data_IF_823962570901
#
_entry.id   IF_823962570901
#
_cell.length_a   1.000
_cell.length_b   1.000
_cell.length_c   1.000
_cell.angle_alpha   90.00
_cell.angle_beta   90.00
_cell.angle_gamma   90.00
#
_symmetry.space_group_name_H-M   'P 1'
#
loop_
_entity.id
_entity.type
_entity.pdbx_description
1 polymer ?
#
# COMPACT_ATOMS: atom_id res chain seq x y z
N UNK A 1 -31.39 -54.74 23.31
CA UNK A 1 -30.46 -54.47 23.46
C UNK A 1 -29.09 -55.16 22.06
N UNK A 2 -29.15 -56.34 21.91
CA UNK A 2 -28.46 -56.66 21.07
C UNK A 2 -28.47 -55.95 19.00
N UNK A 3 -29.89 -55.50 19.10
CA UNK A 3 -30.28 -54.37 17.60
C UNK A 3 -29.49 -53.36 17.57
N UNK A 4 -29.58 -52.14 18.76
CA UNK A 4 -28.78 -51.13 18.59
C UNK A 4 -27.77 -51.43 18.87
N UNK A 5 -26.65 -52.74 19.27
CA UNK A 5 -25.17 -52.28 19.13
C UNK A 5 -24.98 -52.80 17.72
N UNK A 6 -25.77 -53.52 17.16
CA UNK A 6 -25.29 -53.84 15.87
C UNK A 6 -25.29 -52.46 14.52
N UNK A 7 -26.00 -51.70 15.25
CA UNK A 7 -26.53 -50.91 14.11
C UNK A 7 -25.31 -49.28 14.39
N UNK A 8 -25.03 -49.41 15.75
CA UNK A 8 -23.76 -48.84 15.75
C UNK A 8 -22.29 -49.07 15.43
N UNK A 9 -22.23 -50.32 15.47
CA UNK A 9 -21.09 -51.01 14.67
C UNK A 9 -21.15 -50.47 13.38
N UNK A 10 -22.37 -50.85 12.72
CA UNK A 10 -22.53 -50.58 11.12
C UNK A 10 -22.02 -48.77 11.26
N UNK A 11 -22.61 -48.47 11.76
CA UNK A 11 -22.69 -46.73 11.33
C UNK A 11 -20.77 -46.59 12.04
N UNK A 12 -20.42 -47.27 12.25
CA UNK A 12 -18.87 -46.99 12.89
C UNK A 12 -18.34 -47.68 11.47
N UNK A 13 -18.28 -48.51 10.85
CA UNK A 13 -17.65 -49.24 9.68
C UNK A 13 -18.10 -48.08 8.50
N UNK A 14 -19.17 -47.30 8.30
CA UNK A 14 -19.70 -46.60 7.15
C UNK A 14 -18.50 -45.15 7.97
N UNK A 15 -18.30 -45.05 9.04
CA UNK A 15 -17.72 -43.82 9.14
C UNK A 15 -15.67 -43.84 8.55
N UNK A 16 -15.25 -44.97 9.44
CA UNK A 16 -14.42 -45.36 8.82
C UNK A 16 -14.18 -45.87 7.57
N UNK A 17 -15.15 -46.23 6.53
CA UNK A 17 -15.07 -46.44 4.88
C UNK A 17 -14.50 -45.11 4.33
N UNK A 18 -15.63 -44.05 5.22
CA UNK A 18 -15.65 -42.60 4.41
C UNK A 18 -14.42 -41.40 5.19
N UNK A 19 -14.16 -42.30 5.94
CA UNK A 19 -12.62 -41.40 6.25
C UNK A 19 -11.45 -41.64 5.40
N UNK A 20 -11.11 -43.35 5.19
CA UNK A 20 -10.51 -43.79 4.30
C UNK A 20 -10.43 -43.48 2.61
N UNK A 21 -11.34 -42.84 2.31
CA UNK A 21 -12.04 -42.52 1.09
C UNK A 21 -11.03 -41.04 0.94
N UNK A 22 -11.30 -40.14 1.87
CA UNK A 22 -11.25 -38.97 1.81
C UNK A 22 -9.38 -39.09 2.04
N UNK A 23 -8.91 -39.69 2.67
CA UNK A 23 -7.19 -39.69 3.31
C UNK A 23 -6.71 -39.95 1.61
N UNK A 24 -7.69 -41.01 0.83
CA UNK A 24 -6.88 -41.27 -0.14
C UNK A 24 -6.75 -39.21 -1.29
N UNK A 25 -8.27 -39.36 -1.08
CA UNK A 25 -8.45 -37.88 -2.36
C UNK A 25 -7.17 -36.92 -1.31
N UNK A 26 -7.26 -36.49 -0.03
CA UNK A 26 -6.02 -35.76 0.20
C UNK A 26 -4.58 -36.17 -0.27
N UNK A 27 -4.35 -37.80 -0.34
CA UNK A 27 -3.43 -37.98 -1.10
C UNK A 27 -2.44 -37.68 -2.31
N UNK A 28 -4.03 -37.86 -3.28
CA UNK A 28 -3.89 -37.78 -4.72
C UNK A 28 -3.51 -35.93 -4.88
N UNK A 29 -4.13 -34.96 -3.80
CA UNK A 29 -4.11 -34.19 -4.06
C UNK A 29 -2.70 -32.81 -3.68
N UNK A 30 -2.31 -34.07 -3.09
CA UNK A 30 -0.71 -33.96 -2.19
C UNK A 30 0.44 -34.03 -3.23
N UNK A 31 -0.02 -35.19 -4.09
CA UNK A 31 0.79 -35.53 -5.30
C UNK A 31 1.14 -34.95 -6.72
N UNK A 32 -0.60 -33.98 -6.46
CA UNK A 32 -0.22 -32.95 -7.46
C UNK A 32 0.14 -31.83 -7.23
N UNK A 33 0.42 -31.15 -5.85
CA UNK A 33 0.72 -30.06 -5.69
C UNK A 33 2.24 -29.89 -6.00
N UNK A 34 3.35 -31.90 -5.46
CA UNK A 34 4.35 -31.68 -5.60
C UNK A 34 4.69 -31.39 -7.24
N UNK A 35 3.87 -32.28 -7.98
CA UNK A 35 3.97 -32.14 -9.20
C UNK A 35 4.01 -30.63 -9.76
N UNK A 36 3.42 -29.69 -9.43
CA UNK A 36 2.97 -28.46 -9.94
C UNK A 36 4.17 -27.53 -9.57
N UNK A 37 4.88 -27.80 -8.06
CA UNK A 37 5.60 -27.47 -7.38
C UNK A 37 7.40 -27.43 -8.45
N UNK A 38 7.33 -29.00 -8.72
CA UNK A 38 8.50 -29.30 -9.51
C UNK A 38 8.49 -28.28 -10.95
N UNK A 39 7.36 -28.42 -11.56
CA UNK A 39 7.21 -27.20 -12.86
C UNK A 39 7.79 -26.20 -12.68
N UNK A 40 7.02 -25.75 -11.32
CA UNK A 40 7.17 -24.33 -11.80
C UNK A 40 8.82 -23.64 -11.11
N UNK A 41 9.94 -25.08 -10.68
CA UNK A 41 11.14 -24.94 -10.36
C UNK A 41 11.90 -24.84 -11.73
N UNK A 42 11.58 -26.38 -12.41
CA UNK A 42 12.01 -26.13 -13.76
C UNK A 42 12.05 -24.79 -14.66
N UNK A 43 10.82 -24.29 -14.79
CA UNK A 43 10.48 -23.31 -15.70
C UNK A 43 11.37 -21.97 -14.95
N UNK A 44 11.41 -21.47 -13.68
CA UNK A 44 12.08 -20.44 -12.79
C UNK A 44 13.49 -20.45 -13.69
N UNK A 45 14.18 -21.91 -13.44
CA UNK A 45 15.48 -22.29 -13.79
C UNK A 45 16.19 -21.54 -15.41
N UNK A 46 14.48 -22.36 -16.01
CA UNK A 46 14.82 -21.76 -17.61
C UNK A 46 14.71 -20.00 -17.88
N UNK A 47 13.97 -19.47 -16.87
CA UNK A 47 14.00 -18.12 -17.19
C UNK A 47 15.68 -17.15 -16.23
N UNK A 48 15.78 -17.63 -15.24
CA UNK A 48 17.01 -17.53 -14.93
C UNK A 48 18.16 -17.69 -16.22
N UNK A 49 18.71 -18.69 -16.66
CA UNK A 49 19.14 -18.97 -17.56
C UNK A 49 19.16 -18.04 -18.69
N UNK A 50 17.47 -18.03 -19.32
CA UNK A 50 17.50 -16.83 -20.33
C UNK A 50 17.88 -15.26 -20.15
N UNK A 51 18.21 -14.78 -18.87
CA UNK A 51 18.10 -13.69 -18.36
C UNK A 51 19.62 -13.49 -17.91
N UNK A 52 20.73 -15.00 -17.86
CA UNK A 52 22.08 -14.78 -18.14
C UNK A 52 22.89 -14.47 -19.22
N UNK A 53 21.56 -15.22 -20.55
CA UNK A 53 22.30 -14.93 -21.77
C UNK A 53 22.50 -13.69 -22.46
N UNK A 54 21.09 -12.93 -22.09
CA UNK A 54 21.09 -11.54 -22.45
C UNK A 54 21.85 -10.55 -22.12
N UNK A 55 22.40 -11.04 -20.57
CA UNK A 55 23.42 -9.90 -20.28
C UNK A 55 25.13 -9.61 -20.80
N UNK A 56 25.09 -11.08 -20.96
CA UNK A 56 26.71 -11.17 -22.03
C UNK A 56 26.73 -10.55 -23.32
N UNK A 57 25.61 -10.33 -24.05
CA UNK A 57 25.30 -9.99 -24.91
C UNK A 57 25.36 -8.78 -25.45
N UNK A 58 24.72 -7.51 -24.62
CA UNK A 58 25.27 -6.51 -24.83
C UNK A 58 26.63 -5.86 -24.76
N UNK A 59 27.93 -6.52 -24.20
CA UNK A 59 29.29 -6.16 -23.90
C UNK A 59 29.83 -6.45 -25.23
N UNK A 60 29.80 -6.12 -26.57
CA UNK A 60 30.41 -5.71 -27.69
C UNK A 60 29.82 -5.14 -29.31
N UNK A 61 29.28 -3.68 -28.85
CA UNK A 61 29.87 -2.92 -30.05
C UNK A 61 29.31 -1.44 -29.74
N UNK A 62 30.37 -0.40 -29.21
CA UNK A 62 29.97 0.95 -29.52
C UNK A 62 31.63 1.55 -28.94
N UNK A 63 32.55 1.24 -29.83
CA UNK A 63 33.53 2.60 -29.73
C UNK A 63 33.45 3.36 -30.75
N UNK A 64 33.33 4.79 -30.54
CA UNK A 64 33.10 5.89 -31.20
C UNK A 64 32.94 7.10 -30.39
N UNK A 65 34.09 7.61 -30.08
CA UNK A 65 34.38 9.36 -30.16
C UNK A 65 33.77 9.84 -28.35
N UNK A 66 35.35 10.40 -28.05
CA UNK A 66 35.07 10.61 -26.60
C UNK A 66 35.57 12.36 -27.14
N UNK A 67 35.03 13.25 -26.64
CA UNK A 67 35.30 14.25 -26.54
C UNK A 67 35.41 14.67 -25.00
N UNK A 68 36.44 15.06 -24.10
CA UNK A 68 36.31 15.64 -22.59
C UNK A 68 35.71 16.60 -22.94
N UNK A 69 34.42 16.25 -21.86
CA UNK A 69 33.67 16.91 -21.03
C UNK A 69 34.21 17.19 -19.96
N UNK A 70 34.82 18.76 -19.37
CA UNK A 70 35.65 18.47 -17.96
C UNK A 70 34.32 18.79 -17.01
N UNK A 71 34.53 17.92 -16.11
CA UNK A 71 33.20 18.06 -15.05
C UNK A 71 33.07 18.82 -14.36
N UNK A 72 32.27 20.01 -14.24
CA UNK A 72 32.16 20.33 -13.16
C UNK A 72 32.61 20.17 -12.00
N UNK A 73 33.32 20.69 -11.28
CA UNK A 73 33.81 20.23 -9.96
C UNK A 73 32.89 20.61 -8.49
N UNK A 74 32.88 19.63 -7.87
CA UNK A 74 31.69 19.58 -6.48
C UNK A 74 32.67 20.78 -5.91
N UNK A 75 31.55 21.85 -5.83
CA UNK A 75 31.63 22.64 -4.80
C UNK A 75 30.63 22.01 -3.93
N UNK A 76 30.40 21.15 -3.16
CA UNK A 76 29.44 20.98 -2.04
C UNK A 76 29.97 21.10 -1.18
N UNK A 77 29.80 22.87 -0.65
CA UNK A 77 30.66 22.92 0.79
C UNK A 77 30.18 22.29 1.92
N UNK A 78 30.69 21.55 2.69
CA UNK A 78 30.77 20.92 4.00
C UNK A 78 29.58 21.39 4.88
N UNK A 79 28.41 20.48 4.84
CA UNK A 79 27.69 20.47 5.86
C UNK A 79 26.99 19.22 5.24
N UNK A 80 27.88 18.05 6.13
CA UNK A 80 27.12 16.28 5.93
C UNK A 80 26.05 16.50 7.31
N UNK A 81 24.49 17.02 7.03
CA UNK A 81 23.74 16.88 7.65
C UNK A 81 23.66 15.45 7.73
N UNK A 82 23.67 15.08 8.52
CA UNK A 82 22.90 13.29 8.62
C UNK A 82 21.34 13.83 8.68
N UNK A 83 21.19 13.20 7.33
CA UNK A 83 19.74 12.63 7.57
C UNK A 83 19.75 11.50 8.59
N UNK A 84 18.90 12.14 9.51
CA UNK A 84 18.49 11.22 10.46
C UNK A 84 17.46 10.38 10.21
N UNK A 85 17.16 9.23 9.53
CA UNK A 85 16.39 8.16 9.21
C UNK A 85 15.42 8.43 10.17
N UNK A 86 13.98 8.76 9.82
CA UNK A 86 12.65 9.07 11.27
C UNK A 86 12.51 7.45 11.31
N UNK A 87 12.02 7.57 12.84
CA UNK A 87 12.08 6.66 13.58
C UNK A 87 10.48 6.44 13.10
N UNK A 88 10.04 5.15 13.47
CA UNK A 88 8.40 5.23 13.76
C UNK A 88 8.02 5.69 15.13
N UNK A 89 8.98 5.66 15.88
CA UNK A 89 8.51 6.49 17.53
C UNK A 89 8.71 8.12 17.04
N UNK A 90 9.56 8.62 16.08
CA UNK A 90 9.54 10.03 15.57
C UNK A 90 8.45 10.65 14.83
N UNK A 91 7.68 9.46 14.46
CA UNK A 91 6.02 9.70 13.90
C UNK A 91 5.26 9.63 14.77
N UNK A 92 5.30 8.41 15.88
CA UNK A 92 4.18 8.80 16.83
C UNK A 92 4.65 9.94 17.71
N UNK A 93 5.51 10.59 18.06
CA UNK A 93 5.78 11.70 18.81
C UNK A 93 4.83 12.87 17.83
N UNK A 94 5.40 13.10 16.47
CA UNK A 94 4.73 13.99 16.00
C UNK A 94 3.11 14.05 16.00
N UNK A 95 2.34 12.86 16.09
CA UNK A 95 0.86 12.48 15.61
C UNK A 95 0.48 12.92 17.24
N UNK A 96 1.02 12.49 18.54
CA UNK A 96 1.04 12.93 19.86
C UNK A 96 0.40 14.34 20.00
N UNK A 97 1.79 15.00 19.10
CA UNK A 97 1.50 16.18 19.21
C UNK A 97 0.34 17.02 19.32
N UNK A 98 -0.40 16.73 18.16
CA UNK A 98 -1.36 17.13 17.27
C UNK A 98 -2.46 16.12 18.02
N UNK A 99 -2.45 14.97 18.00
CA UNK A 99 -4.00 14.37 18.78
C UNK A 99 -3.14 13.62 19.99
N UNK A 100 -3.14 14.34 21.12
CA UNK A 100 -3.33 14.20 22.75
C UNK A 100 -3.71 12.94 23.11
N UNK A 101 -4.40 12.62 22.61
CA UNK A 101 -5.33 11.39 23.21
C UNK A 101 -5.02 10.08 22.56
N UNK A 102 -4.08 10.27 21.76
CA UNK A 102 -3.46 9.21 20.65
C UNK A 102 -2.57 8.19 21.65
N UNK A 103 -2.84 6.92 21.37
CA UNK A 103 -1.67 6.11 22.14
C UNK A 103 -1.51 6.01 23.41
N UNK A 104 -2.57 6.70 23.94
CA UNK A 104 -2.81 7.09 25.79
C UNK A 104 -4.35 6.74 25.79
N UNK A 105 -4.65 5.12 25.50
CA UNK A 105 -5.93 4.47 25.92
C UNK A 105 -6.46 4.84 27.26
N UNK A 106 -5.27 4.80 28.15
CA UNK A 106 -5.37 4.38 29.90
C UNK A 106 -6.18 6.24 30.22
N UNK A 107 -5.61 7.12 29.62
CA UNK A 107 -5.88 8.70 29.89
C UNK A 107 -7.05 9.17 29.57
N UNK A 108 -7.30 8.31 28.22
CA UNK A 108 -8.07 9.08 27.12
C UNK A 108 -9.47 7.60 26.87
N UNK A 109 -9.83 6.70 28.08
CA UNK A 109 -10.15 5.96 27.48
C UNK A 109 -11.82 6.34 26.51
N UNK A 110 -12.52 6.82 26.83
CA UNK A 110 -13.82 7.82 26.25
C UNK A 110 -13.35 8.44 24.51
N UNK A 111 -12.25 7.98 24.03
CA UNK A 111 -11.77 8.10 22.71
C UNK A 111 -11.76 6.87 21.92
N UNK A 112 -11.70 6.12 22.98
CA UNK A 112 -11.58 4.19 22.11
C UNK A 112 -13.33 3.73 22.37
N UNK A 113 -13.97 4.25 22.69
CA UNK A 113 -15.49 3.63 22.68
C UNK A 113 -16.31 4.41 21.77
N UNK A 114 -17.33 4.05 20.76
CA UNK A 114 -18.17 4.29 20.35
C UNK A 114 -19.38 5.15 21.06
N UNK A 115 -19.60 6.54 21.02
CA UNK A 115 -20.48 7.30 22.04
C UNK A 115 -21.84 6.45 21.87
N UNK A 116 -22.38 6.35 23.20
CA UNK A 116 -23.48 5.49 23.08
C UNK A 116 -24.72 5.97 23.23
N UNK A 117 -25.97 5.70 22.64
CA UNK A 117 -26.79 6.56 22.47
C UNK A 117 -27.79 6.64 24.12
N UNK A 118 -27.73 7.45 24.37
CA UNK A 118 -28.55 7.92 25.67
C UNK A 118 -29.97 8.12 25.52
N UNK A 119 -30.96 7.33 26.31
CA UNK A 119 -32.17 7.80 26.08
C UNK A 119 -32.50 9.07 26.16
N UNK A 120 -31.88 9.97 26.97
CA UNK A 120 -32.77 11.57 27.30
C UNK A 120 -31.74 12.84 26.56
N UNK A 121 -30.91 12.31 25.28
CA UNK A 121 -30.04 13.18 24.49
C UNK A 121 -30.48 13.14 23.14
N UNK A 122 -30.88 13.74 22.70
CA UNK A 122 -30.81 14.13 20.92
C UNK A 122 -29.43 14.51 20.27
N UNK A 123 -28.82 14.84 21.46
CA UNK A 123 -27.10 14.98 20.43
C UNK A 123 -26.57 14.21 20.41
N UNK A 124 -26.70 12.77 20.00
CA UNK A 124 -26.18 11.35 20.10
C UNK A 124 -25.40 11.44 19.19
N UNK A 125 -26.20 11.47 17.24
CA UNK A 125 -25.58 11.87 16.39
C UNK A 125 -24.55 12.65 16.54
N UNK A 126 -24.37 13.81 16.84
CA UNK A 126 -23.37 15.33 16.88
C UNK A 126 -21.85 14.54 17.86
N UNK A 127 -21.98 13.49 18.72
CA UNK A 127 -21.46 13.04 19.40
C UNK A 127 -20.19 12.01 18.59
N UNK A 128 -21.33 11.27 18.03
CA UNK A 128 -20.71 10.39 16.88
C UNK A 128 -20.00 10.60 15.85
N UNK A 129 -20.63 11.42 15.07
CA UNK A 129 -20.15 12.48 13.99
C UNK A 129 -18.43 13.35 14.41
N UNK A 130 -18.62 14.14 15.61
CA UNK A 130 -17.25 14.72 16.26
C UNK A 130 -16.57 13.56 16.54
N UNK A 131 -16.68 12.39 17.20
CA UNK A 131 -15.61 10.67 17.40
C UNK A 131 -15.20 10.86 16.24
N UNK A 132 -16.10 10.24 15.14
CA UNK A 132 -15.61 9.45 13.75
C UNK A 132 -14.98 10.97 12.94
N UNK A 133 -15.14 12.41 13.49
CA UNK A 133 -14.38 12.89 12.45
C UNK A 133 -13.24 13.22 13.35
N UNK A 134 -12.54 12.94 14.35
CA UNK A 134 -11.30 13.35 15.15
C UNK A 134 -10.17 12.00 14.84
N UNK A 135 -11.08 10.48 14.75
CA UNK A 135 -10.46 9.61 14.11
C UNK A 135 -10.29 9.79 13.04
N UNK A 136 -11.16 10.12 12.10
CA UNK A 136 -10.69 10.31 10.56
C UNK A 136 -9.47 11.23 10.30
N UNK A 137 -9.64 12.18 10.88
CA UNK A 137 -8.38 13.27 10.53
C UNK A 137 -7.23 12.17 11.26
N UNK A 138 -7.12 11.87 12.39
CA UNK A 138 -6.00 11.02 12.96
C UNK A 138 -5.68 10.18 11.59
N UNK A 139 -6.20 9.35 11.37
CA UNK A 139 -6.37 8.09 10.24
C UNK A 139 -5.37 8.58 8.95
N UNK A 140 -6.05 10.05 8.55
CA UNK A 140 -5.63 10.60 7.34
C UNK A 140 -4.18 11.06 7.76
N UNK A 141 -3.92 11.38 9.20
CA UNK A 141 -2.06 11.91 9.66
C UNK A 141 -1.75 10.66 9.34
N UNK A 142 -2.08 10.01 10.13
CA UNK A 142 -1.11 8.02 10.17
C UNK A 142 -0.88 8.00 9.10
N UNK A 143 -1.67 7.97 8.12
CA UNK A 143 -1.72 7.61 6.53
C UNK A 143 -0.35 8.62 5.87
N UNK A 144 -0.55 9.62 5.85
CA UNK A 144 0.60 10.92 5.45
C UNK A 144 1.98 10.70 5.73
N UNK A 145 2.15 10.82 7.61
CA UNK A 145 3.50 10.22 7.95
C UNK A 145 3.99 8.75 8.22
N UNK A 146 3.20 8.22 7.99
CA UNK A 146 3.66 6.76 7.49
C UNK A 146 3.61 5.97 6.34
N UNK A 147 3.24 7.31 5.24
CA UNK A 147 2.92 7.36 3.83
C UNK A 147 2.64 6.25 3.02
N UNK A 148 1.73 6.12 3.96
CA UNK A 148 0.78 4.68 3.49
C UNK A 148 -0.57 4.90 2.10
N UNK A 149 -0.52 5.27 1.01
CA UNK A 149 -1.59 5.79 0.23
C UNK A 149 -2.43 4.46 0.40
N UNK A 150 -2.88 3.28 0.60
CA UNK A 150 -3.85 2.30 0.41
C UNK A 150 -3.50 1.90 1.90
N UNK A 151 -4.54 1.83 2.42
CA UNK A 151 -5.07 0.88 4.04
C UNK A 151 -5.67 0.18 3.87
N UNK A 152 -5.32 -0.89 4.43
CA UNK A 152 -6.20 -2.73 4.69
C UNK A 152 -6.98 -2.49 6.34
N UNK A 153 -8.06 -2.34 6.44
CA UNK A 153 -9.01 -2.39 7.49
C UNK A 153 -8.23 -3.69 8.45
N UNK A 154 -7.57 -4.85 7.84
CA UNK A 154 -7.37 -5.65 8.66
C UNK A 154 -6.01 -5.32 9.21
N UNK A 155 -5.29 -4.91 8.73
CA UNK A 155 -4.12 -4.22 8.99
C UNK A 155 -3.91 -3.62 10.02
N UNK A 156 -5.37 -2.62 10.32
CA UNK A 156 -5.47 -1.57 11.30
C UNK A 156 -5.53 -2.11 12.63
N UNK A 157 -6.58 -3.55 11.89
CA UNK A 157 -6.71 -4.27 13.42
C UNK A 157 -5.46 -4.13 14.47
N UNK A 158 -4.28 -4.36 13.75
CA UNK A 158 -3.05 -4.98 14.88
C UNK A 158 -2.36 -3.95 15.02
N UNK A 159 -2.64 -2.63 14.39
CA UNK A 159 -2.26 -1.39 14.71
C UNK A 159 -2.04 -0.31 15.15
N UNK A 160 -1.02 0.41 16.56
CA UNK A 160 -1.59 0.96 17.85
C UNK A 160 -1.46 2.20 16.99
N UNK A 161 -3.01 3.34 17.47
CA UNK A 161 -3.34 3.42 18.69
C UNK A 161 -4.84 2.21 18.09
N UNK A 162 -5.15 1.89 16.91
CA UNK A 162 -6.41 1.33 16.55
C UNK A 162 -6.68 -0.09 16.83
N UNK A 163 -5.98 -0.52 17.22
CA UNK A 163 -5.82 -2.59 18.04
C UNK A 163 -6.51 -1.89 19.78
N UNK A 164 -6.44 -0.63 20.10
CA UNK A 164 -7.20 -0.37 21.56
C UNK A 164 -8.35 -0.26 21.17
N UNK A 165 -9.52 0.46 20.25
CA UNK A 165 -10.80 0.48 19.97
C UNK A 165 -11.56 -0.64 20.46
N UNK A 166 -12.34 -0.28 21.28
CA UNK A 166 -13.61 -1.65 21.92
C UNK A 166 -13.90 -2.45 20.74
N UNK A 167 -14.53 -2.06 20.22
CA UNK A 167 -15.46 -2.79 19.12
C UNK A 167 -14.79 -2.12 17.78
N UNK A 168 -13.60 -2.95 17.44
CA UNK A 168 -12.65 -2.44 16.51
C UNK A 168 -13.56 -2.35 14.88
N UNK A 169 -13.90 -3.68 15.07
CA UNK A 169 -14.96 -3.46 13.02
C UNK A 169 -15.57 -2.54 12.93
N UNK A 170 -16.00 -1.88 14.47
CA UNK A 170 -17.62 -1.36 13.89
C UNK A 170 -16.64 -0.04 14.03
N UNK A 171 -15.65 0.41 14.88
CA UNK A 171 -15.43 1.83 15.06
C UNK A 171 -14.30 1.52 13.83
N UNK A 172 -13.70 1.32 13.20
CA UNK A 172 -12.77 1.19 11.71
C UNK A 172 -13.50 1.60 10.60
N UNK A 173 -14.98 0.34 10.97
CA UNK A 173 -16.24 1.21 9.75
C UNK A 173 -16.44 2.25 10.12
N UNK A 174 -16.80 3.00 10.93
CA UNK A 174 -17.13 4.24 10.82
C UNK A 174 -15.75 5.64 10.68
N UNK A 175 -14.85 4.61 11.23
CA UNK A 175 -13.91 6.29 10.88
C UNK A 175 -13.54 5.63 9.45
N UNK A 176 -13.19 4.76 8.87
CA UNK A 176 -13.19 4.60 7.52
C UNK A 176 -14.10 5.46 6.32
N UNK A 177 -15.71 5.30 6.82
CA UNK A 177 -16.50 5.42 6.11
C UNK A 177 -16.84 7.30 5.92
N UNK A 178 -16.46 7.44 7.86
CA UNK A 178 -16.24 9.14 7.42
C UNK A 178 -15.35 9.76 6.57
N UNK A 179 -14.46 9.10 6.28
CA UNK A 179 -12.77 9.75 5.64
C UNK A 179 -13.46 9.62 4.41
N UNK A 180 -14.03 8.19 3.79
CA UNK A 180 -14.89 8.18 2.42
C UNK A 180 -16.22 9.75 2.27
N UNK A 181 -16.40 10.20 3.13
CA UNK A 181 -17.78 10.84 2.77
C UNK A 181 -17.16 12.19 1.71
N UNK A 182 -15.57 12.41 2.12
CA UNK A 182 -14.94 13.24 1.32
C UNK A 182 -14.19 12.48 0.15
N UNK A 183 -14.70 12.29 -0.98
CA UNK A 183 -13.80 11.91 -2.41
C UNK A 183 -12.57 12.90 -2.38
N UNK A 184 -12.33 13.57 -1.91
CA UNK A 184 -10.71 14.39 -2.41
C UNK A 184 -9.87 14.16 -1.63
N UNK A 185 -10.06 13.51 -0.16
CA UNK A 185 -9.74 12.96 0.73
C UNK A 185 -9.32 11.32 0.52
N UNK A 186 -10.48 10.71 0.50
CA UNK A 186 -10.53 8.81 0.37
C UNK A 186 -11.19 8.77 -0.27
N UNK A 187 -11.08 7.42 -1.52
CA UNK A 187 -12.43 6.80 -1.93
C UNK A 187 -12.01 4.83 -1.95
N UNK A 188 -12.88 4.08 -1.61
CA UNK A 188 -13.06 2.92 -1.20
C UNK A 188 -12.63 2.05 -2.38
N UNK A 189 -11.32 1.42 -2.40
CA UNK A 189 -11.17 0.86 -3.94
C UNK A 189 -11.87 -0.94 -3.84
N UNK A 190 -13.08 -0.81 -3.13
CA UNK A 190 -13.48 -2.51 -3.35
C UNK A 190 -14.91 -2.21 -3.02
N UNK A 191 -16.19 -2.98 -3.28
CA UNK A 191 -17.68 -2.75 -2.30
C UNK A 191 -17.30 -3.53 -1.27
N UNK A 192 -16.75 -4.43 -0.59
CA UNK A 192 -16.47 -5.22 0.32
C UNK A 192 -16.11 -3.93 1.75
N UNK A 193 -15.62 -2.77 1.27
CA UNK A 193 -15.27 -1.08 1.94
C UNK A 193 -13.93 -2.11 2.68
N UNK A 194 -13.13 -2.74 2.69
CA UNK A 194 -11.93 -3.09 3.24
C UNK A 194 -10.96 -2.56 2.99
N UNK A 195 -10.53 -2.04 1.64
CA UNK A 195 -9.28 -0.96 1.42
C UNK A 195 -9.42 0.38 0.99
N UNK A 196 -9.28 1.24 1.79
CA UNK A 196 -9.53 2.68 1.54
C UNK A 196 -7.85 3.42 0.82
N UNK A 197 -8.29 4.36 -0.49
CA UNK A 197 -7.04 4.79 -0.98
C UNK A 197 -7.18 6.18 -0.23
N UNK A 198 -6.09 6.65 0.58
CA UNK A 198 -6.44 8.18 0.92
C UNK A 198 -5.45 9.17 0.54
N UNK A 199 -5.67 10.02 -0.31
CA UNK A 199 -5.09 11.18 -0.68
C UNK A 199 -4.96 12.41 0.12
N UNK A 200 -3.52 11.91 0.91
CA UNK A 200 -3.25 13.40 1.68
C UNK A 200 -2.63 14.13 0.66
N UNK A 201 -2.29 14.22 -0.43
CA UNK A 201 -1.67 14.83 -1.38
C UNK A 201 -2.43 14.47 -2.78
N UNK A 202 -3.10 15.16 -3.47
CA UNK A 202 -3.82 15.43 -4.94
C UNK A 202 -3.04 14.81 -5.90
N UNK A 203 -3.63 14.37 -7.06
CA UNK A 203 -2.69 13.95 -8.10
C UNK A 203 -1.74 14.78 -8.99
N UNK A 204 -2.92 16.07 -8.91
CA UNK A 204 -2.57 17.32 -9.69
C UNK A 204 -1.31 17.60 -9.13
N UNK A 205 -1.04 17.50 -7.31
CA UNK A 205 -0.08 18.09 -7.17
C UNK A 205 1.54 17.41 -7.22
N UNK A 206 1.05 15.84 -7.05
CA UNK A 206 2.07 14.95 -7.01
C UNK A 206 2.58 15.22 -8.77
N UNK A 207 1.87 15.61 -9.90
CA UNK A 207 1.89 15.51 -10.92
C UNK A 207 3.08 17.22 -11.50
N UNK A 208 2.77 17.51 -10.38
CA UNK A 208 3.69 19.40 -10.54
C UNK A 208 5.18 18.62 -9.90
N UNK A 209 5.05 18.14 -8.83
CA UNK A 209 6.31 17.04 -8.24
C UNK A 209 7.24 17.01 -9.33
N UNK A 210 6.33 15.91 -9.95
CA UNK A 210 7.35 15.18 -10.94
C UNK A 210 7.68 15.73 -11.84
N UNK A 211 6.95 16.72 -12.71
CA UNK A 211 7.82 17.53 -13.71
C UNK A 211 8.55 18.56 -13.32
N UNK A 212 8.32 19.17 -12.26
CA UNK A 212 9.48 20.15 -11.53
C UNK A 212 10.79 19.08 -11.49
N UNK A 213 10.70 17.95 -10.76
CA UNK A 213 12.00 17.01 -10.50
C UNK A 213 12.31 17.02 -11.50
N UNK A 214 11.67 16.42 -13.02
CA UNK A 214 12.39 15.86 -14.11
C UNK A 214 12.86 16.85 -14.59
N UNK A 215 12.23 18.16 -14.68
CA UNK A 215 12.70 19.31 -15.41
C UNK A 215 14.15 19.73 -14.46
N UNK A 216 14.25 19.83 -13.21
CA UNK A 216 15.67 20.05 -12.60
C UNK A 216 16.44 18.93 -12.42
N UNK A 217 16.56 17.83 -12.66
CA UNK A 217 17.23 16.83 -13.68
C UNK A 217 17.57 16.79 -14.45
N UNK A 218 17.11 16.92 -15.51
CA UNK A 218 16.89 17.40 -17.17
C UNK A 218 16.69 15.81 -17.75
N UNK A 219 15.74 14.84 -16.74
CA UNK A 219 15.44 14.15 -17.89
C UNK A 219 14.03 13.86 -18.33
N UNK A 220 14.10 13.73 -19.39
CA UNK A 220 12.92 14.00 -20.27
C UNK A 220 12.04 13.04 -20.85
N UNK A 221 12.53 11.51 -20.65
CA UNK A 221 11.89 10.37 -20.66
C UNK A 221 11.87 9.17 -19.55
N UNK A 222 10.99 8.63 -19.62
CA UNK A 222 10.63 7.64 -18.23
C UNK A 222 9.85 6.95 -18.77
N UNK A 223 9.61 5.80 -17.80
CA UNK A 223 8.85 4.29 -17.82
C UNK A 223 8.21 4.39 -16.08
N UNK A 224 6.77 3.94 -16.55
CA UNK A 224 6.19 3.76 -15.04
C UNK A 224 7.21 3.25 -13.89
N UNK A 225 8.02 1.93 -14.58
CA UNK A 225 8.83 1.51 -13.60
C UNK A 225 9.86 2.66 -12.89
N UNK A 226 10.35 3.16 -14.18
CA UNK A 226 11.61 4.19 -13.52
C UNK A 226 10.73 4.83 -12.31
N UNK A 227 9.23 5.51 -12.82
CA UNK A 227 9.18 6.43 -11.69
C UNK A 227 8.72 5.71 -10.02
N UNK A 228 8.64 4.15 -10.43
CA UNK A 228 8.80 3.18 -8.98
C UNK A 228 10.24 3.58 -8.50
N UNK A 229 11.08 2.77 -9.07
CA UNK A 229 12.76 2.94 -8.58
C UNK A 229 12.82 4.45 -8.47
N UNK A 230 12.84 5.31 -8.98
CA UNK A 230 13.50 6.63 -8.38
C UNK A 230 12.48 8.09 -7.51
N UNK A 231 11.22 7.31 -7.18
CA UNK A 231 10.19 7.69 -6.49
C UNK A 231 10.43 8.47 -4.95
N UNK A 232 11.78 7.74 -4.57
CA UNK A 232 12.37 8.68 -3.62
C UNK A 232 13.10 9.74 -3.72
N UNK A 233 13.84 9.72 -4.96
CA UNK A 233 14.18 10.80 -5.18
C UNK A 233 13.30 11.81 -5.69
N UNK A 234 12.51 12.03 -6.40
CA UNK A 234 11.25 12.79 -7.00
C UNK A 234 10.62 13.14 -5.52
N UNK A 235 9.88 12.73 -4.28
CA UNK A 235 8.93 12.96 -3.04
C UNK A 235 9.23 11.65 -2.39
N UNK A 236 9.39 12.32 -1.26
CA UNK A 236 9.11 11.15 0.12
C UNK A 236 7.59 10.72 0.30
N UNK A 237 7.57 9.56 -0.13
CA UNK A 237 6.27 8.84 -0.31
C UNK A 237 6.09 8.44 -1.87
N UNK A 238 6.73 8.93 -2.76
CA UNK A 238 6.22 8.97 -4.58
C UNK A 238 6.39 7.57 -4.90
N UNK A 239 7.04 6.86 -4.03
CA UNK A 239 7.68 5.82 -4.49
C UNK A 239 6.40 4.60 -4.27
N UNK A 240 5.45 4.87 -2.78
CA UNK A 240 4.22 3.89 -2.23
C UNK A 240 3.13 4.23 -3.30
N UNK A 241 2.77 5.31 -4.43
CA UNK A 241 2.11 5.37 -4.94
C UNK A 241 1.41 4.47 -5.66
N UNK A 242 0.60 3.65 -5.84
CA UNK A 242 -0.72 2.93 -6.62
C UNK A 242 -0.75 2.86 -8.31
N UNK A 243 0.30 1.71 -8.69
CA UNK A 243 0.21 1.63 -10.44
C UNK A 243 -0.73 2.68 -11.03
N UNK A 244 -2.21 2.60 -10.76
CA UNK A 244 -3.61 3.87 -11.54
C UNK A 244 -2.86 4.95 -11.16
N UNK A 245 -2.81 5.31 -9.75
CA UNK A 245 -2.39 7.27 -9.33
C UNK A 245 -1.47 7.15 -10.39
N UNK A 246 -0.08 6.95 -10.39
CA UNK A 246 0.95 7.05 -11.34
C UNK A 246 0.58 7.44 -12.74
N UNK A 247 -0.11 6.22 -13.13
CA UNK A 247 -0.96 6.31 -14.43
C UNK A 247 -1.68 7.84 -14.74
N UNK A 248 -3.07 7.41 -13.57
CA UNK A 248 -3.67 9.28 -13.53
C UNK A 248 -3.20 10.06 -13.66
N UNK A 249 -1.61 10.31 -12.83
CA UNK A 249 -0.89 11.85 -12.92
C UNK A 249 -0.19 12.31 -13.98
N UNK A 250 0.33 10.42 -14.45
CA UNK A 250 0.72 11.25 -16.04
C UNK A 250 -0.12 11.48 -17.04
N UNK A 251 -1.47 11.15 -16.89
CA UNK A 251 -2.77 11.50 -17.59
C UNK A 251 -3.14 12.46 -17.61
N UNK A 252 -3.41 13.78 -15.72
CA UNK A 252 -2.81 14.71 -15.91
C UNK A 252 -1.87 15.64 -16.80
N UNK A 253 -0.66 15.46 -16.54
CA UNK A 253 0.53 15.51 -17.05
C UNK A 253 0.19 16.06 -18.56
N UNK A 254 -0.46 14.83 -19.06
CA UNK A 254 -0.53 14.72 -21.15
C UNK A 254 -1.67 15.73 -20.96
N UNK A 255 -2.74 15.86 -20.49
CA UNK A 255 -4.03 16.67 -20.43
C UNK A 255 -4.00 18.42 -20.71
N UNK A 256 -1.85 18.92 -19.78
CA UNK A 256 -2.04 19.78 -19.17
C UNK A 256 -0.54 20.24 -20.52
N UNK A 257 -0.66 19.54 -21.57
CA UNK A 257 0.29 19.38 -22.42
C UNK A 257 1.84 19.36 -21.97
N UNK A 258 2.22 18.80 -20.61
CA UNK A 258 3.48 19.10 -20.22
C UNK A 258 4.54 17.62 -20.40
N UNK A 259 3.32 16.83 -20.37
CA UNK A 259 4.05 15.42 -20.88
C UNK A 259 3.32 15.03 -22.53
N UNK A 260 3.89 13.64 -22.72
CA UNK A 260 2.98 12.88 -24.20
C UNK A 260 3.68 11.58 -23.74
N UNK A 261 2.61 10.81 -23.74
CA UNK A 261 3.08 9.07 -23.84
C UNK A 261 3.87 8.69 -25.19
N UNK A 262 5.01 7.98 -25.21
CA UNK A 262 5.36 7.34 -26.27
C UNK A 262 5.00 6.13 -26.76
N UNK A 263 4.75 5.48 -25.65
CA UNK A 263 4.07 3.90 -26.09
C UNK A 263 2.51 3.82 -25.12
N UNK A 264 2.74 2.67 -24.12
CA UNK A 264 1.40 2.09 -23.04
C UNK A 264 2.47 2.41 -21.75
N UNK A 265 3.71 2.53 -21.41
CA UNK A 265 4.73 2.21 -20.45
C UNK A 265 5.59 3.57 -20.41
N UNK A 266 5.48 4.28 -21.40
CA UNK A 266 6.81 5.03 -21.35
C UNK A 266 6.22 6.29 -22.14
N UNK A 267 6.63 7.20 -21.27
CA UNK A 267 5.97 8.79 -21.73
C UNK A 267 7.81 10.03 -21.52
N UNK A 268 7.36 10.96 -22.24
CA UNK A 268 8.12 12.05 -22.38
C UNK A 268 7.58 13.56 -21.90
N UNK A 269 7.96 14.02 -20.76
CA UNK A 269 7.96 15.47 -20.74
C UNK A 269 8.54 16.26 -21.66
N UNK A 270 7.25 17.61 -21.97
CA UNK A 270 7.73 18.60 -22.79
C UNK A 270 7.95 19.50 -21.85
N UNK A 271 9.14 20.25 -21.92
CA UNK A 271 9.97 21.35 -20.87
C UNK A 271 9.64 22.35 -22.30
N UNK A 272 8.66 23.52 -21.82
CA UNK A 272 8.79 24.69 -22.91
C UNK A 272 9.97 25.41 -22.43
N UNK A 273 11.05 25.24 -23.40
CA UNK A 273 12.24 26.59 -23.37
C UNK A 273 11.83 27.35 -23.97
#
# INVERSE_FOLDING_TARGET
MATLQREREEEEEEIKEKIKEKEKDIAELEAEAEKLVEAITEETEKIKEKVKIKKQSKVKSAQVVQKPITKPKKIITKEKARIKEITEEDIIKNLIQTYKWAYKENLYPWMYFIPEKKKDKDSWEEEVDSWASEWSNFLFDWCKEFLQHIVDKFDLHTKRPFNALEDREKSLEIIMDYLAKDSKLAKWLNDEKTRLRVYWQSLEKWGDILYDWAFLVGEERLTLLDLREMGADISKGFESLPAKDLRDIIEILVENKRASWIDKRSFKFNFDI
#
